data_IF_384454199232
#
_entry.id   IF_384454199232
#
_cell.length_a   1.000
_cell.length_b   1.000
_cell.length_c   1.000
_cell.angle_alpha   90.00
_cell.angle_beta   90.00
_cell.angle_gamma   90.00
#
_symmetry.space_group_name_H-M   'P 1'
#
loop_
_entity.id
_entity.type
_entity.pdbx_description
1 polymer ?
#
# COMPACT_ATOMS: atom_id res chain seq x y z
N UNK A 1 -8.77 -6.78 8.20
CA UNK A 1 -8.40 -6.00 7.14
C UNK A 1 -7.20 -5.55 7.44
N UNK A 2 -6.15 -5.66 7.23
CA UNK A 2 -4.92 -5.35 7.33
C UNK A 2 -4.14 -4.13 7.10
N UNK A 3 -5.26 -3.10 7.36
CA UNK A 3 -5.65 -1.30 7.05
C UNK A 3 -5.64 -0.56 8.72
N UNK A 4 -4.51 0.10 8.74
CA UNK A 4 -4.33 0.80 10.45
C UNK A 4 -5.77 1.76 10.31
N UNK A 5 -6.32 2.39 11.27
CA UNK A 5 -7.50 3.56 10.95
C UNK A 5 -7.25 4.70 10.31
N UNK A 6 -5.80 5.07 10.49
CA UNK A 6 -5.27 6.05 9.52
C UNK A 6 -5.19 5.44 8.08
N UNK A 7 -4.63 4.76 7.38
CA UNK A 7 -5.19 4.44 6.34
C UNK A 7 -6.69 4.15 6.02
N UNK A 8 -7.54 3.72 6.44
CA UNK A 8 -8.75 3.62 6.46
C UNK A 8 -9.42 5.17 5.99
N UNK A 9 -9.06 5.84 6.74
CA UNK A 9 -9.27 7.69 6.82
C UNK A 9 -8.89 7.89 5.42
N UNK A 10 -7.81 7.94 5.24
CA UNK A 10 -7.38 8.43 3.78
C UNK A 10 -7.83 7.35 2.72
N UNK A 11 -7.77 6.33 2.70
CA UNK A 11 -8.72 5.42 1.83
C UNK A 11 -10.37 6.31 1.90
N UNK A 12 -10.91 6.58 2.43
CA UNK A 12 -12.40 7.22 2.40
C UNK A 12 -12.23 9.00 2.36
N UNK A 13 -11.20 9.38 1.95
CA UNK A 13 -11.33 10.76 1.88
C UNK A 13 -11.03 10.90 0.39
N UNK A 14 -12.04 11.03 -0.44
CA UNK A 14 -12.13 11.33 -2.10
C UNK A 14 -11.52 12.58 -2.36
N UNK A 15 -11.62 13.47 -1.53
CA UNK A 15 -10.48 14.66 -1.82
C UNK A 15 -9.02 14.37 -1.87
N UNK A 16 -8.48 13.28 -1.11
CA UNK A 16 -7.21 13.00 -1.14
C UNK A 16 -6.90 12.79 -2.86
N UNK A 17 -7.65 11.99 -3.27
CA UNK A 17 -7.52 11.43 -5.09
C UNK A 17 -7.67 12.77 -5.72
N UNK A 18 -8.74 13.83 -5.37
CA UNK A 18 -8.39 14.70 -6.19
C UNK A 18 -6.98 16.08 -6.28
N UNK A 19 -6.10 15.73 -5.45
CA UNK A 19 -5.26 16.20 -5.47
C UNK A 19 -3.89 15.81 -5.66
N UNK A 20 -3.96 14.53 -5.79
CA UNK A 20 -2.71 13.69 -6.83
C UNK A 20 -2.75 14.20 -8.27
N UNK A 21 -1.58 14.37 -8.50
CA UNK A 21 -1.17 14.05 -10.10
C UNK A 21 -1.39 12.58 -10.63
N UNK A 22 -1.67 12.54 -12.08
CA UNK A 22 -2.31 11.37 -12.78
C UNK A 22 -1.04 10.15 -12.22
N UNK A 23 0.70 10.31 -11.84
CA UNK A 23 1.47 9.69 -11.75
C UNK A 23 0.93 8.97 -10.20
N UNK A 24 0.95 9.65 -9.60
CA UNK A 24 0.50 9.88 -7.95
C UNK A 24 -0.47 9.36 -7.52
N UNK A 25 -1.32 9.23 -8.45
CA UNK A 25 -2.85 8.40 -8.56
C UNK A 25 -2.80 7.15 -9.30
N UNK A 26 -2.33 6.62 -10.30
CA UNK A 26 -1.94 5.69 -10.76
C UNK A 26 -0.83 4.85 -9.27
N UNK A 27 -0.15 4.95 -8.31
CA UNK A 27 0.49 4.65 -7.87
C UNK A 27 -0.37 4.40 -6.14
N UNK A 28 -1.24 5.36 -6.38
CA UNK A 28 -2.36 5.38 -5.14
C UNK A 28 -3.26 4.17 -5.24
N UNK A 29 -3.69 3.85 -7.08
CA UNK A 29 -4.75 3.18 -7.35
C UNK A 29 -4.14 1.33 -6.83
N UNK A 30 -3.18 1.80 -7.01
CA UNK A 30 -1.69 0.37 -7.19
C UNK A 30 -1.97 0.26 -5.82
N UNK A 31 -1.67 0.73 -4.92
CA UNK A 31 -1.93 0.57 -3.62
C UNK A 31 -3.10 -0.16 -3.24
N UNK A 32 -4.36 0.46 -3.28
CA UNK A 32 -5.65 0.68 -2.85
C UNK A 32 -5.98 -1.09 -3.38
N UNK A 33 -5.39 -1.58 -4.48
CA UNK A 33 -5.40 -3.10 -5.25
C UNK A 33 -4.38 -3.88 -4.36
N UNK A 34 -3.70 -3.20 -3.93
CA UNK A 34 -2.62 -4.43 -3.03
C UNK A 34 -3.18 -4.46 -1.79
N UNK A 35 -3.83 -3.62 -1.33
CA UNK A 35 -4.46 -3.69 0.42
C UNK A 35 -5.76 -4.36 -0.05
N UNK A 36 -6.70 -4.43 -0.82
CA UNK A 36 -7.87 -5.11 -0.93
C UNK A 36 -7.94 -6.64 -1.33
N UNK A 37 -6.20 -6.74 -2.63
CA UNK A 37 -6.10 -8.20 -3.15
C UNK A 37 -5.37 -9.01 -2.50
N UNK A 38 -4.27 -8.20 -1.83
CA UNK A 38 -3.27 -9.15 -1.24
C UNK A 38 -3.11 -8.75 0.45
N UNK A 39 -3.32 -7.58 0.93
CA UNK A 39 -3.65 -7.37 2.43
C UNK A 39 -4.79 -7.58 3.11
N UNK A 40 -5.73 -7.74 1.95
CA UNK A 40 -7.13 -8.44 2.49
C UNK A 40 -7.50 -9.73 3.20
N UNK A 41 -8.68 -9.67 3.33
CA UNK A 41 -9.10 -11.07 4.05
C UNK A 41 -8.98 -12.09 2.70
N UNK A 42 -7.97 -12.32 1.71
CA UNK A 42 -7.97 -13.03 0.99
C UNK A 42 -6.91 -12.83 0.07
N UNK A 43 -5.52 -13.69 -0.07
CA UNK A 43 -4.96 -13.48 -1.13
C UNK A 43 -5.12 -13.98 -2.64
N UNK A 44 -4.96 -13.14 -3.98
CA UNK A 44 -5.33 -12.72 -4.71
C UNK A 44 -4.36 -13.91 -5.66
N UNK A 45 -4.32 -14.60 -6.50
CA UNK A 45 -3.10 -15.34 -7.06
C UNK A 45 -2.22 -14.51 -8.10
N UNK A 46 -2.78 -13.31 -8.56
CA UNK A 46 -2.44 -12.30 -9.50
C UNK A 46 -1.63 -11.24 -8.32
N UNK A 47 -0.93 -11.53 -7.11
CA UNK A 47 -0.83 -10.99 -5.95
C UNK A 47 0.87 -10.48 -6.07
N UNK A 48 1.44 -11.20 -7.25
CA UNK A 48 3.14 -10.86 -7.50
C UNK A 48 2.55 -9.34 -8.26
N UNK A 49 2.05 -9.55 -9.69
CA UNK A 49 1.87 -8.66 -10.47
C UNK A 49 1.40 -7.13 -9.84
N UNK A 50 0.26 -7.55 -8.59
CA UNK A 50 -0.31 -6.13 -8.01
C UNK A 50 1.12 -5.70 -7.42
N UNK A 51 1.45 -6.68 -7.00
CA UNK A 51 2.96 -5.61 -5.68
C UNK A 51 4.04 -5.55 -6.80
N UNK A 52 4.52 -5.81 -7.67
CA UNK A 52 4.78 -5.17 -9.27
C UNK A 52 4.79 -4.11 -9.76
N UNK A 53 3.61 -4.32 -10.02
CA UNK A 53 2.70 -2.75 -10.80
C UNK A 53 3.37 -1.73 -9.60
N UNK A 54 2.22 -1.88 -8.19
CA UNK A 54 3.05 -0.75 -7.63
C UNK A 54 4.00 -0.55 -7.18
N UNK A 55 5.54 -1.29 -7.16
CA UNK A 55 6.72 -0.99 -6.89
C UNK A 55 7.16 -0.36 -8.25
N UNK A 56 6.66 -0.27 -9.23
CA UNK A 56 6.95 0.13 -10.46
C UNK A 56 6.07 1.78 -10.51
N UNK A 57 5.07 1.63 -10.00
CA UNK A 57 4.11 3.07 -10.14
C UNK A 57 5.35 3.92 -8.95
N UNK A 58 5.32 3.55 -7.64
CA UNK A 58 6.25 3.97 -6.63
C UNK A 58 7.57 4.70 -7.20
N UNK A 59 8.00 4.19 -7.95
CA UNK A 59 9.60 3.88 -8.78
C UNK A 59 9.46 5.58 -9.28
N UNK A 60 8.14 5.31 -10.15
CA UNK A 60 7.81 6.60 -11.34
C UNK A 60 7.48 7.87 -10.65
N UNK A 61 7.30 8.10 -9.42
CA UNK A 61 7.19 9.04 -8.46
C UNK A 61 7.72 9.46 -7.63
N UNK A 62 9.48 8.83 -7.54
CA UNK A 62 10.30 9.04 -6.82
C UNK A 62 10.07 8.57 -5.52
N UNK A 63 9.21 7.72 -5.01
CA UNK A 63 8.92 7.18 -3.68
C UNK A 63 10.27 6.36 -3.38
N UNK A 64 10.99 6.48 -2.52
CA UNK A 64 12.17 5.70 -2.82
C UNK A 64 11.31 4.49 -1.85
N UNK A 65 11.68 3.16 -2.22
CA UNK A 65 11.10 2.25 -1.26
C UNK A 65 11.62 1.93 -0.41
N UNK A 66 10.79 1.86 0.84
CA UNK A 66 11.65 1.78 2.21
C UNK A 66 11.65 0.39 2.21
N UNK A 67 12.79 0.07 3.05
CA UNK A 67 12.97 -1.52 3.31
C UNK A 67 11.85 -2.31 3.68
N UNK A 68 10.71 -1.65 4.19
CA UNK A 68 9.38 -2.85 3.94
C UNK A 68 9.04 -2.60 3.02
N UNK A 69 8.50 -2.27 1.68
CA UNK A 69 8.24 -2.02 0.37
C UNK A 69 9.01 -3.30 -0.08
N UNK A 70 11.11 -2.89 -0.04
CA UNK A 70 11.66 -4.46 -0.60
C UNK A 70 11.08 -5.30 0.43
N UNK A 71 10.81 -5.42 1.38
CA UNK A 71 10.47 -7.05 2.31
C UNK A 71 9.73 -7.60 1.82
N UNK A 72 8.36 -6.45 1.49
CA UNK A 72 7.29 -7.01 1.16
C UNK A 72 7.24 -7.79 -0.35
N UNK A 73 8.14 -7.16 -1.45
CA UNK A 73 8.63 -7.37 -2.92
C UNK A 73 9.31 -8.69 -2.55
N UNK A 74 10.72 -8.79 -1.86
CA UNK A 74 11.40 -10.28 -1.88
C UNK A 74 10.90 -10.56 -1.07
N UNK A 75 9.67 -10.86 -0.02
CA UNK A 75 9.11 -12.05 0.46
C UNK A 75 7.42 -12.40 0.69
N UNK A 76 6.81 -11.69 -0.85
CA UNK A 76 5.57 -11.83 -1.03
C UNK A 76 5.62 -13.72 -0.81
N UNK A 77 6.21 -14.53 -0.71
CA UNK A 77 5.47 -15.95 -0.74
C UNK A 77 5.39 -16.47 0.92
N UNK A 78 6.38 -15.50 2.06
CA UNK A 78 5.47 -15.52 2.94
C UNK A 78 4.92 -15.30 3.73
N UNK A 79 4.01 -15.05 3.49
CA UNK A 79 2.93 -14.63 3.52
C UNK A 79 1.32 -15.36 3.62
N UNK A 80 1.04 -15.57 4.58
CA UNK A 80 -0.19 -16.97 4.84
C UNK A 80 -1.49 -16.27 3.96
N UNK A 81 -2.23 -17.28 3.27
CA UNK A 81 -3.30 -17.20 2.09
C UNK A 81 -4.26 -16.07 3.11
N UNK A 82 -4.40 -16.56 4.64
CA UNK A 82 -5.53 -15.56 5.32
C UNK A 82 -4.65 -14.73 6.04
N UNK A 83 -4.39 -13.79 5.93
CA UNK A 83 -3.86 -12.43 6.29
C UNK A 83 -4.77 -12.02 7.77
N UNK A 84 -5.97 -12.13 7.57
CA UNK A 84 -6.86 -11.58 8.29
C UNK A 84 -6.48 -12.16 10.03
N UNK A 85 -5.46 -13.09 9.89
CA UNK A 85 -5.15 -13.55 11.21
C UNK A 85 -3.77 -12.94 12.12
N UNK A 86 -3.57 -12.29 11.39
CA UNK A 86 -2.34 -11.57 11.81
C UNK A 86 -1.97 -9.88 11.56
N UNK A 87 -3.58 -9.60 11.79
CA UNK A 87 -4.14 -8.11 11.35
C UNK A 87 -3.52 -7.48 13.01
N UNK A 88 -3.64 -7.80 13.80
CA UNK A 88 -3.95 -7.36 14.97
C UNK A 88 -1.93 -6.72 15.65
N UNK A 89 -1.20 -7.38 14.98
CA UNK A 89 0.47 -7.17 15.32
C UNK A 89 1.00 -6.69 14.47
N UNK A 90 0.70 -6.55 12.97
CA UNK A 90 1.95 -6.18 12.14
C UNK A 90 1.18 -4.69 11.28
N UNK A 91 0.21 -4.53 11.11
CA UNK A 91 -0.61 -3.58 10.48
C UNK A 91 0.16 -2.31 11.16
N UNK A 92 1.04 -2.14 12.08
CA UNK A 92 1.59 -0.89 12.76
C UNK A 92 2.71 -0.41 11.76
N UNK A 93 3.29 -1.29 11.31
CA UNK A 93 4.48 -0.97 9.97
C UNK A 93 4.33 -0.69 9.18
N UNK A 94 2.86 -0.96 8.00
CA UNK A 94 2.83 -0.33 7.03
C UNK A 94 1.78 1.05 7.19
N UNK A 95 2.02 1.93 8.25
CA UNK A 95 1.72 3.09 8.53
C UNK A 95 2.50 3.98 8.04
N UNK A 96 3.85 3.72 8.06
CA UNK A 96 5.10 4.73 7.60
C UNK A 96 5.10 4.97 6.61
N UNK A 97 4.96 3.71 5.16
CA UNK A 97 5.19 3.77 3.84
C UNK A 97 4.00 4.62 3.03
N UNK A 98 2.76 4.22 4.16
CA UNK A 98 1.28 5.96 3.91
C UNK A 98 1.96 6.91 4.53
N UNK A 99 2.29 6.96 5.71
CA UNK A 99 2.71 8.31 6.35
C UNK A 99 3.99 9.19 5.29
N UNK A 100 4.94 8.57 4.28
CA UNK A 100 5.97 9.13 3.29
C UNK A 100 4.64 9.42 2.38
N UNK A 101 3.89 8.87 1.84
CA UNK A 101 2.95 9.48 1.06
C UNK A 101 2.35 10.27 1.14
N UNK A 102 1.26 10.06 2.32
CA UNK A 102 0.74 11.42 3.31
C UNK A 102 2.30 12.72 3.28
N UNK A 103 3.20 12.66 3.90
CA UNK A 103 4.19 13.56 4.26
C UNK A 103 4.46 14.20 2.90
N UNK A 104 4.51 13.37 1.81
CA UNK A 104 4.65 14.37 0.37
C UNK A 104 3.95 15.14 0.04
N UNK A 105 2.21 14.78 0.37
CA UNK A 105 1.02 15.51 -0.07
C UNK A 105 0.88 16.68 1.14
N UNK A 106 1.63 16.83 2.66
CA UNK A 106 0.83 17.51 3.54
C UNK A 106 2.23 17.76 3.61
N UNK A 107 2.58 18.66 2.75
CA UNK A 107 3.66 20.02 2.60
C UNK A 107 3.25 21.11 1.81
N UNK A 108 2.34 21.43 1.89
CA UNK A 108 1.97 22.80 1.62
C UNK A 108 0.90 23.15 2.90
#
# INVERSE_FOLDING_TARGET
MFIGPQIKAVFRDEEFEKKLSEAEKAAWLAFKSVCAHFLGNKKAENYEDLVGDMVKCFRVIGCNMSLKLHVLDSHLNFFPQNLAAISDVHGERFHQDISTFEKRFSGG
#
